data_IF_056907528699
#
_entry.id   IF_056907528699
#
_cell.length_a   1.000
_cell.length_b   1.000
_cell.length_c   1.000
_cell.angle_alpha   90.00
_cell.angle_beta   90.00
_cell.angle_gamma   90.00
#
_symmetry.space_group_name_H-M   'P 1'
#
loop_
_entity.id
_entity.type
_entity.pdbx_description
1 polymer ?
#
# COMPACT_ATOMS: atom_id res chain seq x y z
N UNK A 1 -9.46 -6.38 14.24
CA UNK A 1 -7.53 -6.55 13.57
C UNK A 1 -6.43 -7.23 14.80
N UNK A 2 -5.50 -8.02 14.02
CA UNK A 2 -4.63 -8.65 15.18
C UNK A 2 -3.64 -7.99 14.46
N UNK A 3 -2.84 -7.24 15.84
CA UNK A 3 -1.57 -6.88 15.32
C UNK A 3 -0.43 -8.35 15.30
N UNK A 4 0.75 -7.92 14.36
CA UNK A 4 1.30 -9.13 13.62
C UNK A 4 2.71 -9.03 14.48
N UNK A 5 3.51 -9.72 14.86
CA UNK A 5 5.03 -9.72 14.49
C UNK A 5 5.97 -10.50 13.94
N UNK A 6 6.59 -9.47 12.90
CA UNK A 6 7.04 -9.91 11.66
C UNK A 6 8.45 -9.31 11.94
N UNK A 7 9.64 -9.73 12.46
CA UNK A 7 11.07 -9.26 12.52
C UNK A 7 11.94 -9.39 11.54
N UNK A 8 12.20 -8.15 10.76
CA UNK A 8 13.54 -8.26 9.64
C UNK A 8 12.12 -8.28 8.98
N UNK A 9 11.60 -7.78 8.63
CA UNK A 9 10.48 -7.66 7.43
C UNK A 9 10.92 -7.86 5.97
N UNK A 10 10.80 -9.07 4.84
CA UNK A 10 11.79 -9.28 4.02
C UNK A 10 13.18 -8.59 3.97
N UNK A 11 13.82 -9.33 4.95
CA UNK A 11 15.40 -9.38 5.17
C UNK A 11 16.12 -8.36 5.39
N UNK A 12 14.98 -6.75 5.86
CA UNK A 12 15.10 -5.83 5.98
C UNK A 12 15.59 -4.77 7.70
N UNK A 13 16.02 -3.78 7.47
CA UNK A 13 15.89 -2.90 8.72
C UNK A 13 14.82 -2.87 9.41
N UNK A 14 13.30 -3.04 9.14
CA UNK A 14 12.35 -3.05 9.91
C UNK A 14 11.67 -3.96 10.36
N UNK A 15 10.84 -3.72 11.17
CA UNK A 15 10.32 -5.13 11.92
C UNK A 15 9.47 -4.38 12.67
N UNK A 16 7.71 -5.43 12.69
CA UNK A 16 6.90 -5.12 13.04
C UNK A 16 6.58 -5.78 14.23
N UNK A 17 6.11 -4.92 15.03
CA UNK A 17 6.08 -5.45 16.98
C UNK A 17 4.48 -5.02 17.40
N UNK A 18 3.74 -6.23 17.77
CA UNK A 18 2.62 -6.06 18.28
C UNK A 18 2.79 -4.63 19.13
N UNK A 19 3.85 -4.27 20.27
CA UNK A 19 3.59 -3.06 20.93
C UNK A 19 3.68 -1.28 20.39
N UNK A 20 3.65 -1.71 18.83
CA UNK A 20 3.56 -0.45 17.92
C UNK A 20 2.44 0.10 17.34
N UNK A 21 1.17 -0.73 18.01
CA UNK A 21 -0.26 -0.41 18.07
C UNK A 21 -0.45 -0.21 19.50
N UNK A 22 -1.46 0.55 19.14
CA UNK A 22 -1.86 0.67 20.68
C UNK A 22 -4.03 1.73 20.56
N UNK A 23 -4.58 1.41 20.90
CA UNK A 23 -5.68 2.27 20.75
C UNK A 23 -5.87 3.04 21.84
N UNK A 24 -6.12 4.68 21.22
CA UNK A 24 -5.83 5.94 21.93
C UNK A 24 -7.32 6.29 22.13
N UNK A 25 -7.41 7.03 23.30
CA UNK A 25 -8.64 7.69 23.95
C UNK A 25 -10.26 6.37 23.65
N UNK A 26 -9.85 5.06 23.45
CA UNK A 26 -11.15 4.55 22.48
C UNK A 26 -12.06 5.02 21.92
N UNK A 27 -10.97 5.50 20.97
CA UNK A 27 -11.66 6.37 19.87
C UNK A 27 -10.71 5.63 18.21
N UNK A 28 -9.55 6.00 18.21
CA UNK A 28 -8.79 5.53 17.46
C UNK A 28 -7.26 4.05 17.46
N UNK A 29 -7.20 3.48 16.59
CA UNK A 29 -5.93 3.04 16.26
C UNK A 29 -4.91 3.66 15.80
N UNK A 30 -3.95 3.65 17.22
CA UNK A 30 -2.46 4.39 16.32
C UNK A 30 -1.28 3.30 16.14
N UNK A 31 -0.73 3.22 14.80
CA UNK A 31 0.49 2.62 14.03
C UNK A 31 1.37 3.64 14.59
N UNK A 32 2.67 3.11 15.24
CA UNK A 32 4.00 3.92 15.54
C UNK A 32 5.05 3.55 14.59
N UNK A 33 6.09 3.95 13.99
CA UNK A 33 7.08 3.98 13.81
C UNK A 33 8.33 4.84 14.46
N UNK A 34 8.89 4.05 14.61
CA UNK A 34 10.34 4.29 15.79
C UNK A 34 11.41 3.91 15.13
N UNK A 35 12.81 4.35 15.13
CA UNK A 35 14.36 4.54 15.00
C UNK A 35 14.77 3.57 16.22
N UNK A 36 15.44 2.58 16.46
CA UNK A 36 16.21 1.90 16.96
C UNK A 36 17.91 1.99 16.99
N UNK A 37 18.54 1.77 18.12
CA UNK A 37 20.46 1.46 17.70
C UNK A 37 20.92 0.24 18.77
N UNK A 38 20.86 -0.62 17.47
CA UNK A 38 21.76 -2.04 18.18
C UNK A 38 22.97 -2.10 17.63
N UNK A 39 23.42 -3.62 18.50
CA UNK A 39 24.74 -3.59 18.23
C UNK A 39 24.69 -4.35 16.28
N UNK A 40 23.46 -4.84 16.00
CA UNK A 40 23.72 -5.38 15.04
C UNK A 40 22.05 -5.70 14.38
N UNK A 41 21.90 -5.79 12.75
CA UNK A 41 20.48 -6.62 12.47
C UNK A 41 19.91 -7.65 12.95
N UNK A 42 19.01 -7.50 13.68
CA UNK A 42 18.02 -9.07 14.39
C UNK A 42 17.96 -8.54 15.48
N UNK A 43 18.91 -7.91 16.31
CA UNK A 43 18.83 -7.56 17.66
C UNK A 43 17.53 -7.27 17.85
N UNK A 44 17.44 -7.00 19.49
CA UNK A 44 15.51 -6.66 20.03
C UNK A 44 15.94 -5.53 20.07
N UNK A 45 13.99 -4.94 19.34
CA UNK A 45 13.99 -3.72 19.17
C UNK A 45 13.28 -3.38 20.59
N UNK A 46 13.60 -2.72 21.46
CA UNK A 46 12.95 -2.22 22.96
C UNK A 46 12.41 -0.45 23.40
N UNK A 47 12.07 -0.71 24.23
CA UNK A 47 12.26 0.83 24.08
C UNK A 47 13.42 1.60 25.01
N UNK A 48 14.23 0.92 25.43
CA UNK A 48 15.65 1.06 25.82
C UNK A 48 16.74 1.44 24.47
N UNK A 49 16.36 0.84 23.60
CA UNK A 49 17.60 1.30 22.30
C UNK A 49 16.40 2.34 21.58
N UNK A 50 15.49 2.58 21.80
CA UNK A 50 14.72 3.92 20.89
C UNK A 50 15.09 5.13 20.93
N UNK A 51 15.63 5.72 19.88
CA UNK A 51 15.92 7.33 20.11
C UNK A 51 15.67 7.73 18.87
N UNK A 52 14.89 9.09 18.66
CA UNK A 52 15.01 9.60 17.54
C UNK A 52 16.08 10.56 16.91
N UNK A 53 17.19 10.40 17.44
CA UNK A 53 18.89 11.06 17.09
C UNK A 53 19.47 9.88 16.02
N UNK A 54 20.26 9.89 15.57
CA UNK A 54 21.16 9.27 14.90
C UNK A 54 21.40 8.19 15.30
N UNK A 55 21.45 7.52 15.06
CA UNK A 55 22.67 6.15 15.81
C UNK A 55 24.25 6.25 15.98
N UNK A 56 24.99 5.96 17.10
CA UNK A 56 26.30 6.01 17.43
C UNK A 56 27.42 5.04 16.33
N UNK A 57 28.50 5.59 15.91
CA UNK A 57 29.10 4.99 15.05
C UNK A 57 29.41 3.14 15.27
N UNK A 58 29.18 2.77 16.59
CA UNK A 58 29.07 1.71 16.68
C UNK A 58 27.95 0.46 16.73
N UNK A 59 26.80 1.16 16.03
CA UNK A 59 25.67 0.92 16.41
C UNK A 59 24.83 1.24 14.96
N UNK A 60 23.64 -0.15 14.66
CA UNK A 60 23.22 -0.42 13.26
C UNK A 60 21.86 0.39 13.79
N UNK A 61 20.93 1.48 12.99
CA UNK A 61 19.73 1.68 12.93
C UNK A 61 19.02 0.25 12.20
N UNK A 62 17.93 0.13 13.59
CA UNK A 62 16.82 -0.30 12.93
C UNK A 62 15.35 0.37 13.09
N UNK A 63 14.24 -0.63 12.72
CA UNK A 63 13.06 0.65 13.10
C UNK A 63 12.35 -0.49 13.45
N UNK A 64 11.25 0.24 13.75
CA UNK A 64 10.09 -0.83 14.32
C UNK A 64 8.76 -0.36 14.06
N UNK A 65 7.82 -0.86 13.29
CA UNK A 65 6.23 -0.15 13.07
C UNK A 65 5.17 -0.68 13.68
N UNK A 66 4.04 -1.11 13.31
CA UNK A 66 2.78 -2.01 13.65
C UNK A 66 2.05 -2.67 12.46
N UNK A 67 1.66 -3.21 12.23
CA UNK A 67 0.81 -4.28 11.09
C UNK A 67 -0.43 -4.49 12.10
N UNK A 68 -1.46 -4.58 11.06
CA UNK A 68 -2.65 -4.86 11.50
C UNK A 68 -3.18 -5.58 10.66
N UNK A 69 -3.81 -7.08 10.37
CA UNK A 69 -4.29 -7.87 10.00
C UNK A 69 -5.77 -8.09 10.60
N UNK A 70 -6.47 -8.31 8.89
CA UNK A 70 -8.30 -8.52 9.43
C UNK A 70 -7.83 -10.25 9.17
N UNK A 71 -9.01 -10.90 9.78
CA UNK A 71 -9.12 -12.34 9.27
C UNK A 71 -10.01 -12.15 7.41
N UNK A 72 -9.96 -13.53 7.37
CA UNK A 72 -10.53 -13.58 5.58
C UNK A 72 -11.61 -12.89 5.90
N UNK A 73 -12.29 -11.73 5.77
CA UNK A 73 -13.18 -10.80 5.87
C UNK A 73 -14.14 -10.79 5.29
N UNK A 74 -13.74 -10.68 3.70
CA UNK A 74 -14.00 -10.05 2.55
C UNK A 74 -14.68 -11.16 1.42
N UNK A 75 -15.35 -11.51 1.06
CA UNK A 75 -16.27 -12.56 -0.03
C UNK A 75 -16.11 -11.82 -1.03
N UNK A 76 -14.78 -12.10 -1.87
CA UNK A 76 -14.53 -11.25 -3.28
C UNK A 76 -15.79 -11.94 -3.96
N UNK A 77 -17.00 -12.91 -3.94
CA UNK A 77 -17.42 -13.62 -4.88
C UNK A 77 -19.16 -12.23 -4.95
N UNK A 78 -18.51 -11.74 -3.72
CA UNK A 78 -19.83 -10.40 -3.95
C UNK A 78 -19.21 -8.75 -4.34
N UNK A 79 -20.01 -8.20 -5.17
CA UNK A 79 -19.98 -6.95 -4.68
C UNK A 79 -19.58 -6.42 -3.18
N UNK A 80 -18.40 -5.53 -2.83
CA UNK A 80 -18.02 -4.80 -1.97
C UNK A 80 -17.67 -3.09 -1.72
N UNK A 81 -17.68 -2.47 -1.13
CA UNK A 81 -17.09 -1.08 -0.83
C UNK A 81 -16.38 -1.47 0.62
N UNK A 82 -15.18 -0.98 0.55
CA UNK A 82 -14.38 -0.83 1.98
C UNK A 82 -14.01 0.78 2.28
N UNK A 83 -14.39 1.41 3.06
CA UNK A 83 -13.59 2.85 3.66
C UNK A 83 -12.67 2.44 4.70
N UNK A 84 -11.52 3.07 4.98
CA UNK A 84 -10.76 3.44 5.78
C UNK A 84 -10.28 4.81 6.19
N UNK A 85 -10.85 5.49 7.40
CA UNK A 85 -11.03 6.50 7.49
C UNK A 85 -9.42 6.61 8.33
N UNK A 86 -8.18 7.50 8.24
CA UNK A 86 -7.05 7.45 8.58
C UNK A 86 -6.55 9.20 8.46
N UNK A 87 -5.36 8.92 9.18
CA UNK A 87 -4.25 10.42 9.65
C UNK A 87 -3.30 9.69 9.75
N UNK A 88 -2.60 10.37 9.19
CA UNK A 88 -1.17 10.08 8.42
C UNK A 88 -0.39 11.08 9.15
N UNK A 89 0.98 11.30 10.39
CA UNK A 89 1.33 12.45 10.64
C UNK A 89 2.68 11.97 10.56
N UNK A 90 3.12 12.64 9.39
CA UNK A 90 4.24 13.17 9.29
C UNK A 90 5.07 14.13 9.52
N UNK A 91 5.89 13.46 11.16
CA UNK A 91 6.94 14.50 11.31
C UNK A 91 8.01 15.01 10.59
N UNK A 92 8.10 14.97 9.59
CA UNK A 92 9.42 15.80 8.83
C UNK A 92 10.08 15.07 8.69
N UNK A 93 9.99 13.70 8.30
CA UNK A 93 11.31 12.75 8.44
C UNK A 93 10.60 11.92 7.05
N UNK A 94 11.96 11.82 5.79
CA UNK A 94 11.38 10.92 4.73
C UNK A 94 11.71 9.62 5.13
N UNK A 95 11.46 8.47 4.28
CA UNK A 95 11.62 6.90 4.20
C UNK A 95 10.66 6.37 4.95
N UNK A 96 9.30 6.99 5.40
CA UNK A 96 8.16 6.35 5.77
C UNK A 96 7.04 6.21 4.52
N UNK A 97 6.45 5.09 4.56
CA UNK A 97 5.49 4.65 3.82
C UNK A 97 4.11 4.17 4.19
N UNK A 98 2.91 4.73 4.86
CA UNK A 98 1.60 4.04 5.58
C UNK A 98 0.61 3.32 4.28
N UNK A 99 0.41 2.35 3.90
CA UNK A 99 -0.16 1.39 3.49
C UNK A 99 -1.21 0.51 3.99
N UNK A 100 -2.31 0.79 3.15
CA UNK A 100 -3.63 0.49 3.46
C UNK A 100 -4.05 -0.31 2.32
N UNK A 101 -4.02 -2.02 2.56
CA UNK A 101 -4.53 -2.62 1.59
C UNK A 101 -5.19 -3.44 1.72
N UNK A 102 -5.59 -4.68 0.69
CA UNK A 102 -5.82 -6.23 0.99
C UNK A 102 -5.47 -6.77 -0.05
N UNK A 103 -4.99 -8.12 0.71
CA UNK A 103 -4.70 -9.15 -0.30
C UNK A 103 -5.62 -11.28 0.08
N UNK A 104 -5.81 -11.77 -1.01
CA UNK A 104 -6.01 -12.60 -1.15
C UNK A 104 -5.16 -14.18 -0.97
N UNK A 105 -3.74 -13.41 -1.13
CA UNK A 105 -3.31 -14.91 -1.05
C UNK A 105 -2.15 -14.28 0.19
N UNK A 106 -1.24 -15.14 0.56
CA UNK A 106 -0.01 -14.79 1.76
C UNK A 106 1.16 -14.28 0.56
N UNK A 107 1.91 -14.58 0.05
CA UNK A 107 2.85 -14.40 -0.89
C UNK A 107 2.60 -14.55 -2.24
N UNK A 108 3.41 -13.73 -3.16
CA UNK A 108 3.53 -13.69 -4.63
C UNK A 108 4.40 -15.09 -5.01
N UNK A 109 4.58 -15.70 -4.25
CA UNK A 109 5.37 -17.28 -4.52
C UNK A 109 3.81 -18.30 -4.89
N UNK A 110 2.64 -17.37 -4.47
CA UNK A 110 1.43 -18.19 -5.48
C UNK A 110 1.92 -18.21 -7.10
N UNK A 111 2.51 -17.37 -7.59
CA UNK A 111 2.54 -17.79 -9.02
C UNK A 111 3.40 -18.35 -8.50
N UNK A 112 3.39 -19.74 -9.57
CA UNK A 112 3.80 -21.29 -9.53
C UNK A 112 4.98 -21.37 -10.07
N UNK A 113 5.82 -22.44 -10.31
CA UNK A 113 6.71 -22.05 -10.71
C UNK A 113 7.06 -22.20 -11.84
N UNK A 114 6.19 -22.62 -12.90
CA UNK A 114 6.13 -22.92 -14.22
C UNK A 114 5.71 -21.43 -14.77
N UNK A 115 6.74 -20.72 -15.71
CA UNK A 115 6.99 -19.65 -16.25
C UNK A 115 5.39 -19.66 -17.53
N UNK A 116 5.00 -20.40 -18.09
CA UNK A 116 3.80 -20.45 -19.17
C UNK A 116 2.53 -20.14 -17.97
N UNK A 117 2.33 -20.11 -16.74
CA UNK A 117 1.50 -20.32 -16.01
C UNK A 117 0.76 -18.88 -16.00
N UNK A 118 -0.41 -18.35 -15.63
CA UNK A 118 -1.02 -17.21 -15.81
C UNK A 118 -1.84 -17.16 -13.76
N UNK A 119 -0.88 -17.11 -12.95
CA UNK A 119 -1.53 -17.73 -11.87
C UNK A 119 -2.36 -16.76 -10.98
N UNK A 120 -3.59 -16.69 -10.77
CA UNK A 120 -4.41 -16.16 -9.92
C UNK A 120 -3.87 -15.47 -8.76
N UNK A 121 -3.65 -13.92 -8.57
CA UNK A 121 -2.73 -13.35 -7.67
C UNK A 121 -3.88 -12.05 -7.49
N UNK A 122 -4.09 -11.60 -6.24
CA UNK A 122 -4.95 -10.58 -5.57
C UNK A 122 -4.15 -9.60 -4.93
N UNK A 123 -4.00 -8.28 -5.11
CA UNK A 123 -3.47 -7.33 -4.12
C UNK A 123 -4.25 -5.91 -4.54
N UNK A 124 -4.89 -5.72 -3.68
CA UNK A 124 -5.51 -4.03 -3.76
C UNK A 124 -5.02 -3.27 -2.76
N UNK A 125 -4.17 -2.51 -3.34
CA UNK A 125 -3.65 -1.29 -2.49
C UNK A 125 -4.70 -0.05 -2.43
N UNK A 126 -5.22 0.24 -1.44
CA UNK A 126 -5.92 0.89 -1.48
C UNK A 126 -5.22 2.68 -1.17
N UNK A 127 -4.67 2.48 -0.38
CA UNK A 127 -3.49 3.54 -0.57
C UNK A 127 -1.95 2.95 -0.19
N UNK A 128 -1.05 3.64 -0.59
CA UNK A 128 0.63 3.49 -0.84
C UNK A 128 0.78 5.22 -0.68
N UNK A 129 1.31 5.93 0.68
CA UNK A 129 1.28 6.67 0.76
C UNK A 129 3.05 7.13 0.62
N UNK A 130 3.66 7.54 0.13
CA UNK A 130 5.19 7.93 0.46
C UNK A 130 5.44 9.31 1.22
N UNK A 131 6.33 9.55 2.25
CA UNK A 131 6.83 10.79 3.14
C UNK A 131 7.93 11.70 1.95
N UNK A 132 8.17 10.75 0.86
CA UNK A 132 9.15 11.64 -0.20
C UNK A 132 7.95 12.77 -1.09
N UNK A 133 6.97 12.03 -1.03
CA UNK A 133 5.73 12.85 -1.88
C UNK A 133 4.56 13.11 -1.34
N UNK A 134 4.06 13.89 -0.14
CA UNK A 134 3.46 13.90 1.03
C UNK A 134 2.18 14.36 -0.11
N UNK A 135 1.98 15.12 -1.17
CA UNK A 135 0.34 15.40 -1.55
C UNK A 135 -0.03 13.56 -2.59
N UNK A 136 0.70 13.07 -2.60
CA UNK A 136 0.40 11.68 -3.82
C UNK A 136 0.03 10.43 -2.22
N UNK A 137 -0.86 10.13 -3.40
CA UNK A 137 -1.50 8.36 -3.11
C UNK A 137 -0.98 7.76 -4.19
N UNK A 138 -0.78 6.40 -4.05
CA UNK A 138 -1.03 5.46 -5.00
C UNK A 138 -2.17 4.34 -4.31
N UNK A 139 -2.72 3.98 -5.33
CA UNK A 139 -3.80 2.77 -5.36
C UNK A 139 -2.60 2.12 -6.62
N UNK A 140 -3.50 0.46 -6.14
CA UNK A 140 -3.29 -0.48 -7.21
C UNK A 140 -4.14 -1.35 -7.00
N UNK A 141 -4.31 -2.18 -8.67
CA UNK A 141 -4.99 -3.41 -8.20
C UNK A 141 -3.96 -4.48 -9.23
N UNK A 142 -3.70 -5.73 -8.69
CA UNK A 142 -2.68 -6.76 -8.70
C UNK A 142 -3.75 -7.82 -8.89
N UNK A 143 -4.16 -7.81 -10.43
CA UNK A 143 -4.99 -9.01 -10.73
C UNK A 143 -3.87 -10.25 -11.51
N UNK A 144 -3.89 -11.36 -11.35
CA UNK A 144 -2.99 -12.19 -11.90
C UNK A 144 -1.52 -12.12 -11.97
N UNK A 145 -0.68 -13.54 -12.22
CA UNK A 145 0.82 -13.07 -12.51
C UNK A 145 1.20 -13.26 -13.71
N UNK A 146 2.04 -12.57 -14.50
CA UNK A 146 3.47 -12.89 -15.16
C UNK A 146 4.99 -13.16 -15.12
N UNK A 147 5.56 -13.99 -16.02
CA UNK A 147 7.15 -14.21 -15.60
C UNK A 147 7.67 -13.26 -16.64
N UNK A 148 8.36 -12.52 -15.85
CA UNK A 148 8.89 -11.40 -16.92
C UNK A 148 10.43 -12.10 -16.58
N UNK A 149 10.40 -12.00 -18.08
CA UNK A 149 11.94 -12.50 -18.82
C UNK A 149 13.28 -11.43 -18.81
N UNK A 150 12.41 -9.99 -18.80
CA UNK A 150 13.62 -9.21 -18.31
C UNK A 150 14.19 -8.70 -17.29
N UNK A 151 13.25 -9.39 -15.96
CA UNK A 151 13.73 -9.15 -14.81
C UNK A 151 14.30 -10.37 -13.73
N UNK A 152 14.07 -12.01 -14.41
CA UNK A 152 14.00 -13.36 -14.21
C UNK A 152 13.28 -13.97 -12.85
N UNK A 153 12.13 -13.08 -12.63
CA UNK A 153 11.11 -12.68 -11.77
C UNK A 153 9.82 -13.03 -12.26
N UNK A 154 8.75 -13.40 -11.10
CA UNK A 154 7.71 -13.06 -11.24
C UNK A 154 6.88 -11.53 -10.89
N UNK A 155 6.19 -11.00 -11.69
CA UNK A 155 5.89 -9.88 -11.48
C UNK A 155 4.17 -9.99 -11.63
N UNK A 156 3.19 -8.73 -11.49
CA UNK A 156 1.84 -8.76 -11.37
C UNK A 156 1.10 -7.78 -12.80
N UNK A 157 0.04 -8.37 -13.18
CA UNK A 157 -0.40 -7.54 -13.74
C UNK A 157 -1.54 -6.44 -13.36
N UNK A 158 -1.08 -4.94 -13.15
CA UNK A 158 -1.66 -3.81 -12.47
C UNK A 158 -2.04 -2.87 -13.24
N UNK A 159 -3.23 -2.38 -12.96
CA UNK A 159 -4.18 -1.00 -12.86
C UNK A 159 -3.27 -0.24 -11.63
N UNK A 160 -2.66 0.75 -12.04
CA UNK A 160 -1.94 1.97 -11.26
C UNK A 160 -2.88 3.38 -11.42
N UNK A 161 -3.53 3.68 -9.89
CA UNK A 161 -4.21 4.72 -10.01
C UNK A 161 -3.13 5.97 -9.04
N UNK A 162 -3.60 7.09 -9.95
CA UNK A 162 -2.59 8.31 -9.01
C UNK A 162 -3.73 9.84 -8.78
N UNK A 163 -3.79 9.78 -7.81
CA UNK A 163 -4.65 11.43 -7.19
C UNK A 163 -4.23 12.34 -7.25
N UNK A 164 -3.04 12.85 -7.93
CA UNK A 164 -2.73 13.82 -8.25
C UNK A 164 -2.04 13.73 -9.33
N UNK A 165 -2.53 14.59 -10.67
CA UNK A 165 -1.76 15.08 -12.07
C UNK A 165 -1.84 16.64 -12.04
N UNK A 166 -1.79 17.44 -11.15
CA UNK A 166 -1.86 18.65 -10.89
C UNK A 166 -0.88 19.36 -11.65
N UNK A 167 -1.01 19.82 -12.97
CA UNK A 167 -0.10 21.02 -13.46
C UNK A 167 0.07 22.28 -12.25
N UNK A 168 1.26 22.83 -12.13
CA UNK A 168 1.80 23.72 -12.21
C UNK A 168 0.98 24.72 -10.26
N UNK A 169 0.16 23.00 -9.93
CA UNK A 169 -0.50 23.89 -8.51
C UNK A 169 0.39 23.30 -7.32
N UNK A 170 0.81 23.90 -6.01
CA UNK A 170 1.12 23.58 -4.86
C UNK A 170 -0.11 22.23 -4.66
N UNK A 171 0.19 21.15 -5.05
CA UNK A 171 -0.48 19.58 -4.53
C UNK A 171 -0.67 20.09 -2.38
N UNK A 172 -2.00 19.81 -2.15
CA UNK A 172 -2.12 19.44 -0.74
C UNK A 172 -1.46 18.41 -0.35
N UNK A 173 -0.75 18.72 0.37
CA UNK A 173 -0.21 17.26 1.82
C UNK A 173 -1.47 16.81 2.16
N UNK A 174 -1.31 15.41 2.08
CA UNK A 174 -2.56 14.42 2.47
C UNK A 174 -1.99 13.91 4.20
N UNK A 175 -1.01 14.48 4.50
CA UNK A 175 -0.42 14.44 5.88
C UNK A 175 -0.74 15.41 6.46
N UNK A 176 -1.18 14.80 8.33
CA UNK A 176 -2.02 16.13 8.96
C UNK A 176 -3.00 16.28 9.21
N UNK A 177 -3.93 15.90 8.13
CA UNK A 177 -5.83 15.70 7.90
C UNK A 177 -6.05 14.11 7.98
N UNK A 178 -7.23 14.15 8.76
CA UNK A 178 -8.12 12.93 8.55
C UNK A 178 -8.68 12.64 7.29
N UNK A 179 -8.69 11.38 6.61
CA UNK A 179 -9.30 11.42 4.81
C UNK A 179 -10.08 9.88 5.17
N UNK A 180 -10.78 9.78 4.30
CA UNK A 180 -11.25 8.39 3.90
C UNK A 180 -11.32 8.33 2.57
N UNK A 181 -10.11 7.01 2.97
CA UNK A 181 -9.62 6.17 1.65
C UNK A 181 -10.95 5.04 1.51
N UNK A 182 -11.23 5.01 0.17
CA UNK A 182 -11.91 3.61 -0.12
C UNK A 182 -11.84 2.63 -1.20
N UNK A 183 -12.81 1.81 -1.21
CA UNK A 183 -12.29 0.61 -2.62
C UNK A 183 -13.57 0.21 -2.62
N UNK A 184 -13.72 0.29 -4.12
CA UNK A 184 -15.54 -0.36 -4.59
C UNK A 184 -14.97 -1.43 -5.74
N UNK A 185 -15.71 -2.73 -5.48
CA UNK A 185 -15.61 -3.83 -6.54
C UNK A 185 -16.95 -3.92 -6.91
N UNK A 186 -17.92 -4.16 -7.84
CA UNK A 186 -18.80 -3.84 -8.62
C UNK A 186 -19.29 -5.58 -8.92
N UNK A 187 -18.35 -6.70 -8.88
CA UNK A 187 -18.05 -7.83 -9.39
C UNK A 187 -17.45 -8.17 -10.73
N UNK A 188 -17.19 -6.78 -11.71
CA UNK A 188 -16.43 -6.50 -12.62
C UNK A 188 -15.13 -5.92 -12.54
N UNK A 189 -15.43 -4.85 -11.88
CA UNK A 189 -14.16 -3.19 -11.56
C UNK A 189 -13.53 -3.22 -10.32
N UNK A 190 -12.46 -2.66 -10.15
CA UNK A 190 -12.37 -2.00 -8.86
C UNK A 190 -11.97 -0.67 -9.74
N UNK A 191 -12.12 0.45 -7.95
CA UNK A 191 -12.86 1.75 -8.05
C UNK A 191 -11.99 2.19 -6.98
N UNK A 192 -11.03 3.31 -7.12
CA UNK A 192 -10.68 3.68 -5.61
C UNK A 192 -10.58 5.19 -5.24
N UNK A 193 -11.05 5.24 -3.91
CA UNK A 193 -11.17 6.82 -3.85
C UNK A 193 -10.45 7.84 -3.08
N UNK A 194 -10.88 8.70 -2.45
CA UNK A 194 -10.21 10.01 -1.45
C UNK A 194 -11.36 11.03 -1.23
N UNK A 195 -11.81 10.76 -0.33
CA UNK A 195 -12.47 12.19 0.28
C UNK A 195 -13.94 11.85 -0.29
N UNK A 196 -14.32 10.93 -0.91
CA UNK A 196 -15.58 10.55 -1.57
C UNK A 196 -15.31 10.84 -3.17
N UNK A 197 -14.14 11.03 -3.79
CA UNK A 197 -13.77 11.75 -4.86
C UNK A 197 -12.77 10.25 -5.64
N UNK A 198 -13.11 9.91 -6.66
CA UNK A 198 -12.80 8.80 -7.79
C UNK A 198 -11.17 9.36 -8.38
N UNK A 199 -10.68 8.13 -7.77
CA UNK A 199 -9.00 8.08 -7.82
C UNK A 199 -8.87 7.33 -9.81
N UNK A 200 -8.51 8.12 -10.87
CA UNK A 200 -8.51 7.73 -11.81
C UNK A 200 -7.65 6.66 -12.41
N UNK A 201 -7.51 5.81 -13.26
CA UNK A 201 -6.24 4.83 -13.64
C UNK A 201 -5.11 5.70 -14.39
N UNK A 202 -4.17 5.64 -13.93
CA UNK A 202 -3.21 6.79 -14.85
C UNK A 202 -2.32 5.90 -15.92
N UNK A 203 -1.73 4.55 -15.66
CA UNK A 203 -1.74 3.48 -16.27
C UNK A 203 -1.73 1.57 -16.11
N UNK A 204 -1.67 1.39 -17.09
CA UNK A 204 -1.69 -0.25 -16.76
C UNK A 204 -0.64 -1.09 -16.91
N UNK A 205 -0.31 -2.20 -16.52
CA UNK A 205 0.91 -2.87 -16.99
C UNK A 205 0.98 -4.66 -17.22
N UNK A 206 1.02 -4.69 -18.73
CA UNK A 206 0.18 -6.29 -19.02
C UNK A 206 1.63 -7.32 -18.88
N UNK A 207 2.58 -7.24 -19.45
CA UNK A 207 3.69 -7.56 -19.39
C UNK A 207 5.35 -6.80 -19.29
N UNK A 208 6.30 -7.28 -19.40
CA UNK A 208 7.46 -6.71 -19.80
C UNK A 208 7.19 -5.68 -20.73
N UNK A 209 6.73 -5.99 -22.03
CA UNK A 209 6.92 -4.83 -23.24
C UNK A 209 5.77 -4.13 -23.39
N UNK A 210 4.82 -4.49 -21.89
CA UNK A 210 3.33 -3.69 -22.53
C UNK A 210 2.90 -2.79 -21.14
N UNK A 211 3.26 -1.56 -21.43
CA UNK A 211 2.84 -0.56 -19.94
C UNK A 211 2.06 0.93 -20.61
N UNK A 212 1.05 0.74 -20.85
CA UNK A 212 0.15 2.09 -21.62
C UNK A 212 -0.24 3.22 -20.30
N UNK A 213 0.41 4.38 -20.60
CA UNK A 213 -0.13 5.28 -20.22
C UNK A 213 -1.65 5.93 -20.89
N UNK A 214 -2.53 6.19 -19.90
CA UNK A 214 -3.97 6.26 -20.20
C UNK A 214 -4.54 7.86 -19.76
N UNK A 215 -3.06 8.72 -19.64
CA UNK A 215 -3.70 10.23 -19.14
C UNK A 215 -3.26 10.86 -19.97
N UNK A 216 -4.62 11.97 -20.64
CA UNK A 216 -4.99 12.73 -21.70
C UNK A 216 -3.72 14.01 -21.25
N UNK A 217 -3.04 13.97 -21.45
CA UNK A 217 -1.95 15.17 -21.40
C UNK A 217 -2.07 16.38 -22.58
N UNK A 218 -2.81 16.18 -22.85
CA UNK A 218 -3.36 17.52 -24.04
C UNK A 218 -4.45 18.45 -23.48
N UNK A 219 -5.26 17.94 -22.39
CA UNK A 219 -6.00 19.12 -21.86
C UNK A 219 -5.99 18.87 -20.40
N UNK A 220 -6.86 20.15 -19.81
CA UNK A 220 -7.00 19.86 -17.92
C UNK A 220 -8.50 19.81 -17.47
N UNK A 221 -8.80 18.82 -16.31
CA UNK A 221 -10.14 18.93 -15.76
C UNK A 221 -10.46 20.30 -15.31
N UNK A 222 -11.73 20.14 -14.46
CA UNK A 222 -12.01 21.50 -13.71
C UNK A 222 -11.16 21.62 -12.66
N UNK A 223 -10.27 20.32 -12.16
CA UNK A 223 -9.44 20.27 -10.97
C UNK A 223 -8.23 21.00 -10.92
N UNK A 224 -7.61 21.26 -12.67
CA UNK A 224 -6.42 21.63 -13.40
C UNK A 224 -5.57 20.53 -12.89
N UNK A 225 -6.01 19.29 -13.26
CA UNK A 225 -5.09 17.91 -13.31
C UNK A 225 -5.49 17.24 -14.96
N UNK A 226 -4.46 16.30 -15.26
CA UNK A 226 -4.42 15.85 -16.57
C UNK A 226 -5.98 14.53 -16.42
N UNK A 227 -6.67 14.11 -17.65
CA UNK A 227 -7.68 13.30 -16.85
C UNK A 227 -7.01 12.14 -17.59
N UNK A 228 -8.04 11.01 -17.21
CA UNK A 228 -7.67 9.69 -17.25
C UNK A 228 -8.66 9.23 -18.68
N UNK A 229 -7.87 9.12 -19.65
CA UNK A 229 -8.51 8.13 -20.71
C UNK A 229 -9.60 7.01 -20.45
N UNK A 230 -9.02 5.94 -19.47
CA UNK A 230 -9.54 5.00 -18.65
C UNK A 230 -9.60 5.00 -17.64
N UNK A 231 -10.92 6.12 -16.46
CA UNK A 231 -10.91 6.50 -15.56
C UNK A 231 -11.38 5.05 -14.54
N UNK A 232 -12.12 4.54 -15.06
CA UNK A 232 -12.87 2.90 -14.52
C UNK A 232 -11.08 1.79 -15.21
N UNK A 233 -11.32 1.51 -14.53
CA UNK A 233 -10.52 -0.18 -14.57
C UNK A 233 -11.52 -1.46 -15.81
N UNK A 234 -10.51 -1.60 -16.32
CA UNK A 234 -11.05 -2.87 -17.34
C UNK A 234 -9.58 -3.86 -17.61
N UNK A 235 -10.33 -5.11 -16.38
CA UNK A 235 -9.52 -6.22 -17.08
C UNK A 235 -9.41 -6.79 -18.24
N UNK A 236 -9.86 -6.42 -19.13
CA UNK A 236 -9.44 -6.94 -20.20
C UNK A 236 -8.16 -6.33 -20.91
N UNK A 237 -7.45 -5.45 -20.66
CA UNK A 237 -6.44 -4.53 -21.09
C UNK A 237 -5.42 -5.10 -19.82
N UNK A 238 -5.71 -5.96 -19.02
CA UNK A 238 -4.66 -6.85 -18.77
C UNK A 238 -4.67 -8.36 -18.94
N UNK A 239 -5.07 -8.67 -20.13
CA UNK A 239 -5.44 -9.95 -20.58
C UNK A 239 -6.44 -10.64 -19.16
N UNK A 240 -6.76 -10.35 -18.38
CA UNK A 240 -7.68 -10.96 -17.51
C UNK A 240 -8.94 -11.29 -17.88
N UNK A 241 -8.90 -12.43 -18.42
CA UNK A 241 -10.49 -12.76 -18.76
C UNK A 241 -11.20 -13.22 -17.22
N UNK A 242 -12.73 -13.63 -17.58
CA UNK A 242 -13.54 -13.82 -16.36
C UNK A 242 -13.24 -14.54 -15.74
N UNK A 243 -12.78 -15.72 -16.55
CA UNK A 243 -12.54 -17.25 -15.29
C UNK A 243 -11.42 -16.76 -14.94
N UNK A 244 -10.74 -15.93 -15.35
CA UNK A 244 -9.20 -15.38 -14.15
C UNK A 244 -9.69 -14.44 -12.94
N UNK A 245 -10.73 -13.69 -13.50
CA UNK A 245 -11.06 -12.72 -12.67
C UNK A 245 -11.67 -13.49 -11.33
N UNK A 246 -12.72 -14.64 -11.68
CA UNK A 246 -13.65 -15.11 -10.96
C UNK A 246 -12.33 -15.93 -9.90
N UNK A 247 -11.32 -16.28 -10.38
CA UNK A 247 -10.27 -17.46 -10.14
C UNK A 247 -9.91 -16.39 -9.16
N UNK A 248 -9.01 -15.06 -9.31
CA UNK A 248 -8.76 -13.70 -8.12
C UNK A 248 -9.44 -13.79 -7.32
N UNK A 249 -11.04 -13.08 -7.39
CA UNK A 249 -11.62 -12.72 -6.69
C UNK A 249 -12.36 -13.63 -5.74
N UNK A 250 -12.54 -14.63 -5.97
CA UNK A 250 -13.92 -16.00 -6.09
C UNK A 250 -13.07 -17.39 -5.77
N UNK A 251 -12.26 -17.66 -6.22
CA UNK A 251 -11.97 -18.61 -6.27
C UNK A 251 -10.69 -18.82 -5.04
N UNK A 252 -9.60 -17.93 -4.85
CA UNK A 252 -8.83 -17.78 -4.09
C UNK A 252 -8.94 -17.09 -2.73
N UNK A 253 -9.92 -16.06 -2.74
CA UNK A 253 -10.84 -15.67 -1.39
C UNK A 253 -10.94 -16.18 -0.59
N UNK A 254 -11.35 -15.92 0.78
CA UNK A 254 -11.77 -14.80 1.24
C UNK A 254 -10.49 -14.06 1.46
N UNK A 255 -10.87 -12.26 0.93
CA UNK A 255 -9.66 -11.56 0.86
C UNK A 255 -9.74 -10.76 2.30
N UNK A 256 -8.82 -10.50 3.36
CA UNK A 256 -8.33 -9.59 4.34
C UNK A 256 -7.40 -8.52 4.35
N UNK A 257 -7.72 -7.66 5.09
CA UNK A 257 -6.81 -6.00 5.35
C UNK A 257 -5.77 -6.47 5.79
N UNK A 258 -4.62 -5.61 5.38
CA UNK A 258 -4.05 -5.20 6.29
C UNK A 258 -3.69 -3.73 6.15
N UNK A 259 -3.50 -3.21 7.59
CA UNK A 259 -2.76 -1.82 7.71
C UNK A 259 -1.77 -1.56 8.25
N UNK A 260 -0.69 -1.10 7.51
CA UNK A 260 0.53 -1.21 8.32
C UNK A 260 1.57 0.58 7.45
N UNK A 261 2.84 0.53 8.72
CA UNK A 261 3.77 1.29 8.24
C UNK A 261 4.80 1.05 7.95
N UNK A 262 5.63 1.49 6.89
CA UNK A 262 7.31 0.79 6.50
C UNK A 262 8.12 2.30 6.99
N UNK A 263 9.24 1.81 7.28
CA UNK A 263 10.62 2.20 7.06
C UNK A 263 11.18 1.65 5.68
N UNK A 264 11.08 2.35 5.16
CA UNK A 264 11.71 2.14 3.87
C UNK A 264 13.62 1.55 3.48
N UNK A 265 13.60 0.97 2.65
CA UNK A 265 14.86 0.50 2.72
C UNK A 265 15.00 0.31 1.46
N UNK A 266 14.22 0.14 0.57
CA UNK A 266 14.70 0.28 -0.63
C UNK A 266 15.33 1.95 -1.34
N UNK A 267 16.57 1.57 -1.98
CA UNK A 267 16.98 3.09 -2.35
C UNK A 267 15.81 3.88 -3.29
N UNK A 268 15.44 3.15 -3.79
CA UNK A 268 14.73 4.02 -5.05
C UNK A 268 13.41 4.13 -4.39
N UNK A 269 13.47 4.45 -2.81
CA UNK A 269 12.15 4.42 -2.28
C UNK A 269 12.14 5.29 -1.47
N UNK A 270 13.69 6.09 -1.18
CA UNK A 270 14.08 7.40 -0.12
C UNK A 270 13.96 6.94 1.26
N UNK A 271 14.23 5.94 1.76
CA UNK A 271 14.78 5.01 2.81
C UNK A 271 15.05 6.12 3.93
N UNK A 272 14.67 6.09 5.10
CA UNK A 272 15.34 7.08 6.40
C UNK A 272 17.12 7.22 6.44
N UNK A 273 17.02 8.15 6.47
CA UNK A 273 19.08 8.45 6.53
C UNK A 273 19.54 8.26 7.66
N UNK A 274 20.51 7.11 7.67
CA UNK A 274 20.70 6.95 9.31
C UNK A 274 21.68 8.32 9.69
N UNK A 275 21.99 8.98 9.11
CA UNK A 275 22.55 10.54 9.90
C UNK A 275 21.56 11.17 10.16
N UNK A 276 20.42 11.87 9.57
CA UNK A 276 19.16 12.55 9.92
C UNK A 276 18.24 12.52 11.08
N UNK A 277 17.83 13.15 12.00
CA UNK A 277 16.91 12.99 13.06
C UNK A 277 15.52 12.00 12.57
N UNK A 278 15.29 10.75 12.97
CA UNK A 278 14.08 10.20 12.64
C UNK A 278 13.08 10.06 13.98
N UNK A 279 12.68 11.49 14.25
CA UNK A 279 11.21 11.44 15.11
C UNK A 279 9.63 10.32 15.00
N UNK A 280 9.52 10.28 15.91
CA UNK A 280 8.53 9.37 16.44
C UNK A 280 7.66 9.56 15.00
N UNK A 281 6.70 8.87 14.14
CA UNK A 281 5.71 9.18 12.99
C UNK A 281 4.41 7.57 13.17
N UNK A 282 3.56 8.43 13.01
CA UNK A 282 2.45 7.76 13.45
C UNK A 282 1.38 7.54 12.31
N UNK A 283 0.85 6.80 12.32
CA UNK A 283 -0.43 6.66 11.16
C UNK A 283 -1.67 5.80 12.39
N UNK A 284 -2.58 7.24 12.23
CA UNK A 284 -4.30 6.75 13.15
C UNK A 284 -4.96 6.61 12.60
N UNK A 285 -5.70 5.49 12.68
CA UNK A 285 -7.14 4.61 11.98
C UNK A 285 -8.14 4.43 12.63
N UNK A 286 -8.88 5.53 12.18
CA UNK A 286 -10.30 5.81 13.19
C UNK A 286 -11.56 4.22 12.87
N UNK A 287 -11.58 4.39 12.03
CA UNK A 287 -12.39 3.16 11.63
C UNK A 287 -11.63 2.35 9.99
N UNK A 288 -12.25 0.87 9.91
CA UNK A 288 -12.62 0.10 8.85
C UNK A 288 -13.95 -0.38 8.84
N UNK A 289 -14.38 0.50 7.62
CA UNK A 289 -15.75 -0.18 7.69
C UNK A 289 -16.30 -1.40 6.08
N UNK A 290 -16.57 -2.20 5.67
CA UNK A 290 -17.04 -3.03 5.11
C UNK A 290 -18.45 -3.34 4.79
N UNK A 291 -18.45 -2.58 3.56
CA UNK A 291 -20.16 -2.94 3.43
C UNK A 291 -20.01 -3.76 1.72
N UNK A 292 -20.94 -5.10 2.11
CA UNK A 292 -21.21 -6.20 1.02
C UNK A 292 -22.72 -6.34 0.72
N UNK A 293 -22.91 -6.81 -0.35
CA UNK A 293 -24.54 -6.78 -0.81
C UNK A 293 -24.66 -8.29 -0.52
N UNK A 294 -25.84 -8.40 0.00
CA UNK A 294 -25.79 -9.91 0.46
C UNK A 294 -26.65 -10.59 -0.42
#
# INVERSE_FOLDING_TARGET
>A
MAARLIPNHLDSHLSYLPGNIALVENKYIQITTRRHCVARQGDPLTDQNFTTGPCPANKVAQYSSGRLESGQIVDGGKPFRAEIRAKINWNGSRGMRTALWLRNSETLQNCGSNPAANDPYGELDILEWYSSARAYAWSSTHASCFYSHKRGTWRTRVFAHRLEQHINRQATPLDGDWHVWAIEFDGQKVRYYLDGKLIPVSHYTVDDNTTVDVIDRSRTDESGGYPSTMPDEDFAKLNVNRQMLDQVFRAKGPWYFILNDYAEWEDKLDPPRPTDPFPVQTTLIDYVRLYQKN
#
